data_IF_743517362821
#
_entry.id   IF_743517362821
#
_cell.length_a   1.000
_cell.length_b   1.000
_cell.length_c   1.000
_cell.angle_alpha   90.00
_cell.angle_beta   90.00
_cell.angle_gamma   90.00
#
_symmetry.space_group_name_H-M   'P 1'
#
loop_
_entity.id
_entity.type
_entity.pdbx_description
1 polymer ?
#
# COMPACT_ATOMS: atom_id res chain seq x y z
N UNK A 1 -11.74 10.56 -11.01
CA UNK A 1 -10.66 11.81 -11.07
C UNK A 1 -10.01 12.76 -12.61
N UNK A 2 -9.86 13.52 -12.32
CA UNK A 2 -9.53 14.62 -13.31
C UNK A 2 -7.59 15.17 -13.13
N UNK A 3 -6.68 15.35 -13.88
CA UNK A 3 -5.19 15.72 -13.65
C UNK A 3 -5.56 17.16 -13.23
N UNK A 4 -5.24 17.86 -13.14
CA UNK A 4 -4.96 19.45 -13.01
C UNK A 4 -3.75 19.51 -13.17
N UNK A 5 -3.99 20.56 -14.72
CA UNK A 5 -2.52 21.25 -14.73
C UNK A 5 -1.98 22.28 -14.19
N UNK A 6 -0.64 22.63 -13.79
CA UNK A 6 -0.38 23.86 -13.31
C UNK A 6 0.74 24.81 -13.74
N UNK A 7 0.59 24.47 -15.47
CA UNK A 7 1.28 25.63 -16.72
C UNK A 7 2.48 24.79 -16.46
N UNK A 8 3.01 23.99 -15.99
CA UNK A 8 4.36 23.15 -16.05
C UNK A 8 4.11 21.74 -16.19
N UNK A 9 3.18 21.23 -15.55
CA UNK A 9 3.32 19.50 -15.38
C UNK A 9 1.49 18.83 -14.89
N UNK A 10 1.21 18.03 -14.93
CA UNK A 10 0.06 17.67 -14.38
C UNK A 10 0.65 17.37 -13.19
N UNK A 11 -0.57 17.24 -12.22
CA UNK A 11 -0.58 16.67 -10.83
C UNK A 11 -1.20 15.33 -11.17
N UNK A 12 -1.09 14.13 -10.24
CA UNK A 12 -1.34 13.11 -9.75
C UNK A 12 -2.88 13.14 -9.88
N UNK A 13 -3.54 12.09 -10.26
CA UNK A 13 -4.88 11.76 -10.36
C UNK A 13 -5.45 11.79 -9.00
N UNK A 14 -4.15 11.20 -7.41
CA UNK A 14 -4.94 11.06 -6.66
C UNK A 14 -3.54 10.94 -5.80
N UNK A 15 -3.95 11.15 -4.06
CA UNK A 15 -2.25 11.01 -3.96
C UNK A 15 -1.41 10.11 -3.56
N UNK A 16 -0.29 10.17 -4.60
CA UNK A 16 0.97 9.21 -4.55
C UNK A 16 1.52 8.70 -2.83
N UNK A 17 1.67 10.07 -2.69
CA UNK A 17 2.33 9.86 -0.73
C UNK A 17 1.16 8.89 -0.30
N UNK A 18 -0.18 8.95 -0.46
CA UNK A 18 -1.62 8.22 0.28
C UNK A 18 -0.78 6.69 -0.31
N UNK A 19 -1.10 6.28 -1.36
CA UNK A 19 -0.62 5.00 -1.80
C UNK A 19 0.51 4.76 -1.84
N UNK A 20 1.70 4.97 -1.51
CA UNK A 20 2.61 4.34 -0.69
C UNK A 20 2.82 4.33 0.67
N UNK A 21 1.91 5.36 1.67
CA UNK A 21 1.55 4.78 3.06
C UNK A 21 0.33 3.38 2.91
N UNK A 22 -0.25 3.44 1.93
CA UNK A 22 -1.27 2.27 1.94
C UNK A 22 -0.62 1.19 1.54
N UNK A 23 0.31 1.03 1.02
CA UNK A 23 1.08 -0.18 0.42
C UNK A 23 1.52 -0.93 1.63
N UNK A 24 1.80 -0.67 2.62
CA UNK A 24 2.08 -1.00 4.05
C UNK A 24 1.23 -1.41 5.19
N UNK A 25 0.04 -1.23 4.72
CA UNK A 25 -1.26 -0.66 5.71
C UNK A 25 -1.47 -2.47 5.84
N UNK A 26 -1.66 -2.66 5.29
CA UNK A 26 -2.48 -4.56 5.24
C UNK A 26 -0.86 -5.21 4.78
N UNK A 27 -0.23 -6.26 5.41
CA UNK A 27 0.80 -7.12 5.20
C UNK A 27 0.35 -7.96 3.81
N UNK A 28 -1.13 -8.87 3.97
CA UNK A 28 -1.56 -9.11 2.40
C UNK A 28 -1.27 -8.48 1.37
N UNK A 29 -1.61 -7.05 1.58
CA UNK A 29 -1.64 -6.20 0.38
C UNK A 29 -0.33 -5.83 -0.61
N UNK A 30 0.83 -5.66 0.86
CA UNK A 30 1.78 -5.68 0.67
C UNK A 30 2.56 -6.93 -0.17
N UNK A 31 2.09 -7.98 0.46
CA UNK A 31 3.10 -9.36 -0.16
C UNK A 31 2.15 -9.48 -1.14
N UNK A 32 1.34 -9.10 -1.59
CA UNK A 32 0.93 -9.51 -2.78
C UNK A 32 1.51 -8.98 -4.14
N UNK A 33 2.01 -7.60 -3.77
CA UNK A 33 2.57 -6.49 -4.86
C UNK A 33 4.25 -7.01 -4.46
N UNK A 34 4.82 -7.65 -3.47
CA UNK A 34 5.97 -7.85 -3.93
C UNK A 34 6.33 -9.66 -4.40
N UNK A 35 5.33 -10.04 -4.51
CA UNK A 35 4.87 -11.72 -4.70
C UNK A 35 4.94 -11.36 -6.59
N UNK A 36 4.40 -10.30 -6.94
CA UNK A 36 3.99 -10.18 -8.68
C UNK A 36 5.14 -9.59 -8.98
N UNK A 37 6.01 -8.88 -8.24
CA UNK A 37 7.25 -8.43 -8.71
C UNK A 37 8.61 -9.02 -8.26
N UNK A 38 8.62 -10.19 -7.28
CA UNK A 38 9.71 -11.35 -7.56
C UNK A 38 9.18 -12.21 -8.96
N UNK A 39 7.88 -12.68 -9.22
CA UNK A 39 7.63 -13.84 -10.14
C UNK A 39 7.96 -13.33 -11.37
N UNK A 40 7.84 -11.80 -11.89
CA UNK A 40 7.87 -11.33 -13.03
C UNK A 40 9.79 -10.97 -12.71
N UNK A 41 10.51 -10.55 -11.96
CA UNK A 41 12.28 -10.48 -11.41
C UNK A 41 12.47 -11.59 -11.86
N UNK A 42 12.48 -13.08 -11.38
CA UNK A 42 12.90 -14.30 -11.59
C UNK A 42 12.37 -15.04 -13.18
N UNK A 43 11.61 -14.38 -13.76
CA UNK A 43 11.86 -14.35 -15.39
C UNK A 43 12.40 -13.25 -16.42
N UNK A 44 12.45 -12.31 -15.77
CA UNK A 44 13.59 -10.90 -16.14
C UNK A 44 14.95 -11.84 -16.98
N UNK A 45 15.51 -11.54 -17.68
CA UNK A 45 16.64 -11.48 -18.42
C UNK A 45 17.09 -10.26 -18.38
N UNK A 46 18.85 -10.31 -17.31
CA UNK A 46 18.96 -8.79 -17.40
C UNK A 46 20.03 -8.21 -18.61
N UNK A 47 20.24 -6.69 -18.82
CA UNK A 47 20.85 -6.60 -19.93
C UNK A 47 21.65 -5.69 -19.25
N UNK A 48 23.14 -5.24 -20.57
CA UNK A 48 24.03 -4.49 -20.07
C UNK A 48 23.12 -2.84 -20.01
N UNK A 49 22.02 -2.76 -20.71
CA UNK A 49 21.58 -1.22 -20.55
C UNK A 49 20.50 -0.91 -19.12
N UNK A 50 20.04 -2.65 -18.82
CA UNK A 50 19.09 -2.59 -17.58
C UNK A 50 19.44 -3.69 -17.01
N UNK A 51 19.93 -3.19 -15.55
CA UNK A 51 20.63 -4.08 -14.07
C UNK A 51 18.68 -4.94 -13.92
N UNK A 52 18.83 -6.42 -13.48
CA UNK A 52 17.94 -6.96 -12.67
C UNK A 52 17.33 -5.98 -10.99
N UNK A 53 18.16 -5.14 -11.11
CA UNK A 53 17.62 -4.12 -9.38
C UNK A 53 16.93 -3.08 -9.76
N UNK A 54 17.54 -2.52 -10.96
CA UNK A 54 16.86 -1.67 -11.71
C UNK A 54 14.99 -1.71 -12.39
N UNK A 55 15.22 -2.76 -12.92
CA UNK A 55 14.27 -3.68 -13.12
C UNK A 55 13.17 -3.79 -12.30
N UNK A 56 13.49 -4.46 -11.31
CA UNK A 56 13.02 -4.70 -10.10
C UNK A 56 11.86 -3.34 -9.53
N UNK A 57 13.09 -2.86 -9.10
CA UNK A 57 12.46 -1.13 -9.11
C UNK A 57 11.05 -0.73 -10.06
N UNK A 58 11.40 -0.77 -11.37
CA UNK A 58 10.77 -0.06 -12.15
C UNK A 58 9.21 -1.15 -11.98
N UNK A 59 8.95 -2.22 -12.14
CA UNK A 59 8.55 -3.29 -11.94
C UNK A 59 7.26 -3.31 -11.02
N UNK A 60 8.29 -3.09 -9.60
CA UNK A 60 7.52 -2.43 -8.07
C UNK A 60 6.41 -0.85 -8.27
N UNK A 61 7.29 -0.36 -8.71
CA UNK A 61 6.11 0.82 -9.54
C UNK A 61 4.98 0.44 -10.19
N UNK A 62 5.08 0.12 -11.78
CA UNK A 62 3.69 -0.57 -12.11
C UNK A 62 3.07 -1.13 -11.33
N UNK A 63 3.05 -2.12 -10.42
CA UNK A 63 2.48 -2.87 -9.57
C UNK A 63 1.57 -1.37 -8.54
N UNK A 64 2.37 -0.53 -7.81
CA UNK A 64 1.97 -0.09 -6.75
C UNK A 64 0.97 1.50 -7.32
N UNK A 65 1.83 2.31 -8.48
CA UNK A 65 1.12 3.38 -9.02
C UNK A 65 0.49 2.83 -10.18
N UNK A 66 0.41 1.61 -11.08
CA UNK A 66 -0.02 1.89 -12.41
C UNK A 66 0.69 2.25 -13.25
N UNK A 67 2.25 3.02 -12.56
CA UNK A 67 2.92 3.85 -13.77
C UNK A 67 3.80 3.51 -13.52
N UNK A 68 5.30 3.13 -14.15
CA UNK A 68 6.73 2.82 -14.28
C UNK A 68 7.57 3.75 -15.09
N UNK A 69 9.18 4.39 -14.67
CA UNK A 69 9.18 5.57 -15.61
C UNK A 69 10.98 4.54 -15.68
N UNK A 70 11.16 4.90 -16.92
CA UNK A 70 13.07 4.24 -17.38
C UNK A 70 13.55 6.07 -18.34
N UNK A 71 14.36 6.52 -17.06
CA UNK A 71 15.38 7.83 -18.09
C UNK A 71 16.36 6.48 -19.09
N UNK A 72 16.60 7.09 -20.41
CA UNK A 72 17.67 6.49 -21.39
C UNK A 72 18.73 7.81 -20.95
N UNK A 73 19.82 7.70 -20.37
CA UNK A 73 20.90 8.25 -19.87
C UNK A 73 21.67 7.26 -21.33
N UNK A 74 22.24 8.64 -22.37
CA UNK A 74 22.80 8.87 -23.55
C UNK A 74 24.22 8.98 -23.04
N UNK A 75 25.82 8.50 -23.81
CA UNK A 75 26.93 8.79 -23.79
C UNK A 75 27.06 10.00 -24.73
N UNK A 76 27.84 10.97 -25.09
CA UNK A 76 28.09 11.97 -25.55
C UNK A 76 27.63 12.06 -27.41
N UNK A 77 27.98 11.05 -28.09
CA UNK A 77 27.47 10.24 -29.24
C UNK A 77 25.77 10.29 -29.70
N UNK A 78 25.09 10.10 -28.33
CA UNK A 78 23.54 9.70 -27.82
C UNK A 78 23.43 8.63 -27.97
N UNK A 79 24.36 7.76 -27.88
CA UNK A 79 23.73 6.63 -27.97
C UNK A 79 23.31 6.08 -26.11
N UNK A 80 22.61 4.83 -26.22
CA UNK A 80 22.11 4.58 -24.85
C UNK A 80 23.27 4.00 -24.04
N UNK A 81 23.58 4.75 -22.52
CA UNK A 81 24.48 4.27 -22.15
C UNK A 81 23.85 3.14 -20.89
N UNK A 82 22.70 3.68 -20.60
CA UNK A 82 21.84 2.95 -19.45
C UNK A 82 20.41 3.52 -19.64
N UNK A 83 20.01 2.51 -19.13
CA UNK A 83 18.24 2.88 -18.40
C UNK A 83 18.20 2.74 -17.04
N UNK A 84 17.85 4.22 -16.55
CA UNK A 84 17.80 4.47 -14.88
C UNK A 84 16.33 4.64 -14.54
N UNK A 85 15.97 3.75 -13.21
CA UNK A 85 14.45 3.97 -12.62
C UNK A 85 14.37 5.24 -12.25
N UNK A 86 13.49 5.72 -12.83
CA UNK A 86 13.21 6.86 -12.24
C UNK A 86 11.65 6.35 -11.24
N UNK A 87 11.48 7.14 -10.04
CA UNK A 87 10.80 6.95 -8.83
C UNK A 87 9.09 7.52 -9.19
N UNK A 88 8.61 6.47 -9.35
CA UNK A 88 7.03 7.22 -9.75
C UNK A 88 6.52 8.13 -9.13
N UNK A 89 6.47 7.82 -7.62
CA UNK A 89 6.10 8.71 -6.46
C UNK A 89 6.21 9.97 -7.26
N UNK A 90 7.78 10.83 -7.85
CA UNK A 90 8.10 11.98 -8.04
C UNK A 90 7.88 12.41 -9.26
N UNK A 91 7.65 11.48 -10.13
CA UNK A 91 7.44 11.72 -11.45
C UNK A 91 6.64 12.66 -11.55
N UNK A 92 6.31 13.57 -12.58
CA UNK A 92 5.09 14.09 -12.98
C UNK A 92 5.24 14.41 -14.92
N UNK A 93 3.94 14.29 -15.28
CA UNK A 93 4.14 14.15 -16.89
C UNK A 93 3.72 15.44 -17.41
N UNK A 94 4.46 16.28 -17.83
CA UNK A 94 4.73 18.37 -18.45
C UNK A 94 3.49 17.99 -18.87
N UNK A 95 3.09 19.51 -19.14
CA UNK A 95 1.48 19.72 -19.56
C UNK A 95 1.57 19.92 -21.46
N UNK A 96 2.98 20.02 -21.90
CA UNK A 96 2.79 19.29 -23.06
C UNK A 96 3.15 17.69 -23.30
N UNK A 97 2.40 16.86 -22.54
CA UNK A 97 2.33 15.28 -22.25
C UNK A 97 3.42 14.84 -22.93
N UNK A 98 4.73 15.51 -23.33
CA UNK A 98 5.88 14.69 -23.55
C UNK A 98 6.91 14.69 -23.01
N UNK A 99 7.47 16.31 -21.88
CA UNK A 99 8.28 16.11 -21.00
C UNK A 99 7.59 15.67 -19.59
N UNK A 100 9.08 15.48 -18.37
CA UNK A 100 8.40 14.83 -17.72
C UNK A 100 8.91 15.38 -16.69
N UNK A 101 8.55 15.95 -15.45
CA UNK A 101 9.27 16.56 -14.55
C UNK A 101 9.19 16.02 -12.95
N UNK A 102 10.86 15.88 -12.39
CA UNK A 102 10.79 15.12 -11.11
C UNK A 102 11.05 16.30 -9.96
N UNK A 103 10.14 15.69 -9.04
CA UNK A 103 9.60 16.75 -8.01
C UNK A 103 10.57 16.47 -6.87
N UNK A 104 11.36 17.00 -6.27
CA UNK A 104 12.27 17.24 -5.27
C UNK A 104 11.87 17.88 -3.75
N UNK A 105 11.91 16.90 -2.83
CA UNK A 105 11.51 17.91 -1.57
C UNK A 105 12.14 19.19 -1.49
N UNK A 106 13.10 19.61 -1.52
CA UNK A 106 14.06 20.35 -0.87
C UNK A 106 15.15 21.06 -1.92
N UNK A 107 14.83 20.75 -3.36
CA UNK A 107 15.32 21.46 -4.49
C UNK A 107 14.38 21.50 -5.39
N UNK A 108 14.77 22.18 -6.27
CA UNK A 108 14.54 22.79 -7.65
C UNK A 108 13.57 21.82 -8.71
N UNK A 109 12.76 21.38 -9.09
CA UNK A 109 12.18 20.87 -9.99
C UNK A 109 12.93 20.06 -10.93
N UNK A 110 13.20 19.42 -11.59
CA UNK A 110 14.13 19.09 -12.21
C UNK A 110 13.28 18.33 -13.90
N UNK A 111 13.33 18.89 -14.60
CA UNK A 111 12.84 19.04 -16.48
C UNK A 111 13.81 18.14 -16.70
N UNK A 112 12.97 17.03 -17.30
CA UNK A 112 13.96 16.06 -18.19
C UNK A 112 13.48 16.20 -19.72
N UNK A 113 14.80 16.34 -20.43
CA UNK A 113 15.05 16.23 -22.13
C UNK A 113 13.83 15.38 -22.20
N UNK A 114 13.18 16.18 -23.17
CA UNK A 114 11.67 15.52 -24.14
C UNK A 114 12.36 14.47 -25.23
N UNK A 115 11.99 12.88 -24.78
CA UNK A 115 12.11 11.58 -25.50
C UNK A 115 13.44 11.03 -24.95
N UNK A 116 13.55 11.65 -23.43
CA UNK A 116 14.51 10.33 -22.44
C UNK A 116 13.76 9.83 -21.37
N UNK A 117 12.63 10.09 -21.00
CA UNK A 117 11.91 9.32 -20.05
C UNK A 117 10.79 7.98 -20.67
N UNK A 118 10.96 7.23 -20.77
CA UNK A 118 9.79 6.34 -20.98
C UNK A 118 8.56 5.91 -20.02
N UNK A 119 8.05 6.07 -20.26
CA UNK A 119 6.52 6.07 -19.49
C UNK A 119 6.19 4.88 -19.78
N UNK A 120 5.44 3.69 -19.31
CA UNK A 120 5.07 2.82 -18.94
C UNK A 120 3.76 2.58 -17.93
N UNK A 121 2.43 2.84 -18.88
CA UNK A 121 1.20 3.09 -17.56
C UNK A 121 0.09 2.24 -18.33
N UNK A 122 -0.36 1.77 -16.90
CA UNK A 122 -1.85 0.43 -16.86
C UNK A 122 -3.05 1.57 -17.02
N UNK A 123 -3.75 1.41 -18.10
CA UNK A 123 -4.57 2.15 -18.56
C UNK A 123 -5.68 2.39 -17.75
N UNK A 124 -6.41 4.06 -17.98
CA UNK A 124 -7.25 4.42 -16.72
C UNK A 124 -8.35 4.95 -17.62
N UNK A 125 -9.43 4.72 -16.63
CA UNK A 125 -10.91 4.98 -17.15
C UNK A 125 -11.06 6.00 -17.37
N UNK A 126 -10.73 7.12 -16.54
CA UNK A 126 -10.74 8.79 -16.30
C UNK A 126 -9.69 9.98 -16.55
N UNK A 127 -8.61 9.24 -17.61
CA UNK A 127 -7.91 10.24 -18.74
C UNK A 127 -6.76 9.09 -18.72
N UNK A 128 -6.10 10.28 -19.36
CA UNK A 128 -5.11 9.45 -20.52
C UNK A 128 -3.35 10.00 -20.55
N UNK A 129 -3.41 10.50 -19.07
CA UNK A 129 -2.26 10.98 -19.16
C UNK A 129 -1.23 10.14 -18.05
N UNK A 130 -1.68 9.54 -16.90
CA UNK A 130 -1.11 8.20 -16.11
C UNK A 130 -2.00 7.41 -16.20
N UNK A 131 -1.40 6.28 -15.41
CA UNK A 131 -2.19 4.60 -15.33
C UNK A 131 -2.60 4.96 -13.55
N UNK A 132 -3.38 3.64 -13.16
CA UNK A 132 -3.39 3.51 -12.66
C UNK A 132 -3.45 2.10 -11.85
N UNK A 133 -3.21 1.90 -10.51
CA UNK A 133 -3.03 0.39 -10.11
C UNK A 133 -4.56 -0.22 -9.98
N UNK A 134 -4.50 -1.12 -10.10
CA UNK A 134 -5.82 -2.02 -10.18
C UNK A 134 -6.35 -2.26 -9.04
N UNK A 135 -5.78 -2.29 -7.68
CA UNK A 135 -6.20 -2.74 -6.46
C UNK A 135 -7.11 -1.52 -5.94
N UNK A 136 -7.31 -0.28 -6.56
CA UNK A 136 -7.85 1.14 -5.77
C UNK A 136 -9.11 1.06 -4.45
N UNK A 137 -9.86 0.05 -5.24
CA UNK A 137 -10.69 -0.68 -4.58
C UNK A 137 -11.14 -1.27 -3.37
N UNK A 138 -9.73 -1.90 -3.32
CA UNK A 138 -9.34 -2.88 -1.97
C UNK A 138 -8.53 -1.73 -1.05
N UNK A 139 -8.32 -0.19 -1.24
CA UNK A 139 -7.47 0.68 -0.33
C UNK A 139 -8.42 0.73 0.89
N UNK A 140 -9.70 0.53 1.11
CA UNK A 140 -10.77 0.83 1.83
C UNK A 140 -10.40 -0.39 3.06
N UNK A 141 -10.43 -1.23 2.25
CA UNK A 141 -10.12 -2.67 2.98
C UNK A 141 -8.97 -3.27 3.69
N UNK A 142 -7.66 -2.10 3.05
CA UNK A 142 -6.34 -2.42 3.35
C UNK A 142 -6.71 -1.74 4.91
N UNK A 143 -6.77 -0.14 4.64
CA UNK A 143 -7.33 0.54 5.77
C UNK A 143 -7.76 0.34 6.55
N UNK A 144 -9.23 -0.64 6.62
CA UNK A 144 -10.12 -0.92 7.58
C UNK A 144 -8.98 -2.42 8.30
N UNK A 145 -8.22 -3.11 7.77
CA UNK A 145 -7.56 -4.29 8.31
C UNK A 145 -6.65 -3.59 9.02
N UNK A 146 -6.07 -2.52 8.77
CA UNK A 146 -4.85 -1.70 9.34
C UNK A 146 -5.25 -1.47 10.64
N UNK A 147 -6.56 -0.53 10.61
CA UNK A 147 -7.28 -0.31 12.52
C UNK A 147 -7.40 -1.24 12.85
N UNK A 148 -7.84 -2.37 12.28
CA UNK A 148 -8.04 -3.64 13.37
C UNK A 148 -7.01 -4.00 13.88
N UNK A 149 -5.81 -4.04 13.13
CA UNK A 149 -4.50 -4.18 13.96
C UNK A 149 -4.06 -3.57 14.71
N UNK A 150 -4.23 -2.33 14.37
CA UNK A 150 -3.74 -1.10 15.26
C UNK A 150 -4.53 -0.84 16.94
N UNK A 151 -5.84 -1.07 16.54
CA UNK A 151 -6.80 -1.22 17.69
C UNK A 151 -6.35 -2.68 18.09
N UNK A 152 -6.17 -3.31 18.27
CA UNK A 152 -6.11 -4.97 18.75
C UNK A 152 -4.11 -4.73 19.67
N UNK A 153 -3.31 -3.77 18.75
CA UNK A 153 -2.36 -3.81 19.38
C UNK A 153 -2.53 -2.64 20.72
N UNK A 154 -2.80 -1.58 20.47
CA UNK A 154 -3.09 -0.87 21.58
C UNK A 154 -4.06 -0.93 22.57
N UNK A 155 -4.91 -2.21 22.05
CA UNK A 155 -5.83 -2.69 23.05
C UNK A 155 -5.24 -3.84 23.76
N UNK A 156 -4.23 -4.95 23.88
CA UNK A 156 -3.22 -5.67 24.20
C UNK A 156 -1.93 -4.66 25.03
N UNK A 157 -1.42 -3.48 24.52
CA UNK A 157 -0.49 -2.28 25.30
C UNK A 157 -1.33 -2.15 27.08
N UNK A 158 -2.55 -1.60 26.42
CA UNK A 158 -3.28 -1.19 27.25
C UNK A 158 -3.80 -2.35 28.57
N UNK A 159 -2.87 -3.65 28.20
CA UNK A 159 -3.71 -4.72 29.82
C UNK A 159 -4.87 -5.39 28.94
N UNK A 160 -5.78 -5.46 28.19
CA UNK A 160 -6.85 -6.24 27.71
C UNK A 160 -8.12 -4.67 27.86
N UNK A 161 -7.75 -3.68 28.07
CA UNK A 161 -8.49 -2.73 28.18
C UNK A 161 -9.19 -1.56 27.21
N UNK A 162 -10.39 -1.30 26.54
CA UNK A 162 -10.61 0.19 26.23
C UNK A 162 -10.87 1.30 26.57
N UNK A 163 -10.15 1.15 27.97
CA UNK A 163 -10.49 2.53 28.87
C UNK A 163 -11.58 2.12 29.60
N UNK A 164 -12.14 3.48 30.64
CA UNK A 164 -12.97 3.75 31.46
C UNK A 164 -13.52 4.58 31.50
N UNK A 165 -15.10 5.30 31.75
CA UNK A 165 -15.05 6.38 32.31
C UNK A 165 -15.38 6.16 34.03
N UNK A 166 -14.22 7.11 34.51
CA UNK A 166 -14.44 6.88 36.14
C UNK A 166 -15.56 8.54 36.10
N UNK A 167 -16.93 8.17 37.46
CA UNK A 167 -17.42 9.20 37.73
C UNK A 167 -17.50 9.33 38.94
N UNK A 168 -17.08 10.50 39.57
CA UNK A 168 -16.92 10.60 40.81
C UNK A 168 -18.27 11.61 41.30
N UNK A 169 -18.89 11.17 41.99
CA UNK A 169 -20.62 11.71 42.03
C UNK A 169 -20.18 12.16 43.86
N UNK A 170 -19.55 11.67 44.63
CA UNK A 170 -19.68 11.96 46.47
C UNK A 170 -19.10 13.68 46.49
N UNK A 171 -19.84 14.36 47.20
CA UNK A 171 -19.61 15.48 47.53
C UNK A 171 -18.55 15.91 48.57
N UNK A 172 -17.69 14.81 48.97
CA UNK A 172 -17.06 14.87 49.79
C UNK A 172 -15.27 15.09 49.79
N UNK A 173 -15.03 14.64 48.05
CA UNK A 173 -14.16 14.35 47.08
C UNK A 173 -13.52 15.71 46.91
N UNK A 174 -12.03 16.09 48.13
CA UNK A 174 -11.13 17.42 47.91
C UNK A 174 -10.70 17.59 46.30
N UNK A 175 -10.27 18.35 45.84
CA UNK A 175 -10.34 19.16 44.44
C UNK A 175 -8.53 19.14 44.52
N UNK A 176 -7.94 18.61 45.29
CA UNK A 176 -6.59 18.01 45.17
C UNK A 176 -6.39 16.43 45.04
N UNK A 177 -7.34 15.51 45.33
CA UNK A 177 -7.72 14.23 45.19
C UNK A 177 -8.13 14.40 43.74
N UNK A 178 -9.09 14.93 43.34
CA UNK A 178 -9.36 14.95 41.54
C UNK A 178 -8.16 14.84 40.98
N UNK A 179 -7.54 16.10 41.32
CA UNK A 179 -6.13 16.13 40.19
C UNK A 179 -4.96 15.04 40.83
N UNK A 180 -5.14 14.44 41.76
CA UNK A 180 -4.57 13.28 41.49
C UNK A 180 -4.44 12.49 40.83
N UNK A 181 -6.01 11.75 41.09
CA UNK A 181 -7.05 10.93 39.96
C UNK A 181 -6.75 11.15 38.55
N UNK A 182 -6.57 12.45 38.12
CA UNK A 182 -6.73 13.40 36.76
C UNK A 182 -5.27 12.82 36.33
N UNK A 183 -4.28 12.88 36.77
CA UNK A 183 -2.87 12.93 36.45
C UNK A 183 -2.46 11.29 36.54
N UNK A 184 -2.60 10.30 37.33
CA UNK A 184 -3.14 8.91 37.32
C UNK A 184 -3.84 8.37 36.01
N UNK A 185 -4.65 8.76 35.73
CA UNK A 185 -5.48 8.17 34.75
C UNK A 185 -4.63 8.79 33.56
N UNK A 186 -3.81 9.89 33.64
CA UNK A 186 -3.67 10.64 32.20
C UNK A 186 -2.29 9.85 31.70
N UNK A 187 -1.52 9.95 33.07
CA UNK A 187 -0.08 8.90 33.07
C UNK A 187 -0.21 7.43 32.35
N UNK A 188 -1.38 6.60 33.31
CA UNK A 188 -1.67 5.43 32.95
C UNK A 188 -2.03 5.28 31.16
N UNK A 189 -2.01 6.18 30.57
CA UNK A 189 -2.03 6.27 29.19
C UNK A 189 -0.62 5.61 28.64
N UNK A 190 -0.81 4.41 28.22
CA UNK A 190 0.04 4.23 26.94
C UNK A 190 0.44 4.76 25.67
N UNK A 191 1.42 5.24 25.26
CA UNK A 191 1.61 6.06 23.79
C UNK A 191 0.38 5.66 23.14
N UNK A 192 -0.36 6.69 23.19
CA UNK A 192 -1.44 6.85 21.94
C UNK A 192 -2.58 5.65 22.15
N UNK A 193 -2.86 5.22 23.42
CA UNK A 193 -4.03 4.29 23.76
C UNK A 193 -5.51 5.13 24.28
N UNK A 194 -6.55 4.26 24.56
CA UNK A 194 -7.87 4.75 24.72
C UNK A 194 -7.88 5.98 25.62
N UNK A 195 -9.09 6.58 25.79
CA UNK A 195 -8.99 7.94 26.52
C UNK A 195 -9.72 6.99 27.68
N UNK A 196 -9.54 7.70 28.52
CA UNK A 196 -9.91 7.71 29.97
C UNK A 196 -10.69 8.80 29.95
N UNK A 197 -12.39 8.88 30.30
CA UNK A 197 -12.58 10.23 30.78
C UNK A 197 -13.20 10.20 32.29
N UNK A 198 -13.42 11.31 32.59
CA UNK A 198 -13.26 11.66 34.52
C UNK A 198 -14.69 12.96 34.16
N UNK A 199 -15.81 12.07 34.85
CA UNK A 199 -16.72 12.63 35.11
C UNK A 199 -17.20 13.36 36.31
N UNK A 200 -16.83 14.25 37.08
CA UNK A 200 -16.90 14.87 38.23
C UNK A 200 -18.32 15.72 38.22
N UNK A 201 -19.19 15.19 38.86
CA UNK A 201 -20.81 15.47 39.44
C UNK A 201 -21.30 15.58 41.11
N UNK A 202 -20.72 16.26 41.51
CA UNK A 202 -21.09 16.02 43.34
C UNK A 202 -22.55 16.15 43.58
N UNK A 203 -22.64 15.35 44.48
CA UNK A 203 -24.50 15.07 44.33
C UNK A 203 -25.28 14.12 43.52
N UNK A 204 -24.78 13.98 42.23
CA UNK A 204 -25.28 13.59 41.06
C UNK A 204 -25.20 11.81 40.85
N UNK A 205 -24.91 11.36 41.94
CA UNK A 205 -24.97 9.65 41.93
C UNK A 205 -25.50 8.89 43.07
N UNK A 206 -25.77 7.56 43.01
CA UNK A 206 -26.19 6.76 43.97
C UNK A 206 -24.90 5.91 44.86
N UNK A 207 -23.74 5.93 43.77
CA UNK A 207 -22.26 5.63 44.88
C UNK A 207 -21.13 6.39 44.28
N UNK A 208 -20.51 6.61 45.22
CA UNK A 208 -19.44 7.80 45.49
C UNK A 208 -18.92 8.03 44.60
N UNK A 209 -17.75 6.52 44.05
CA UNK A 209 -17.34 6.89 43.01
C UNK A 209 -17.53 5.72 41.97
N UNK A 210 -17.50 5.75 40.63
CA UNK A 210 -18.25 4.36 39.88
C UNK A 210 -16.97 4.54 38.73
N UNK A 211 -16.23 3.13 38.92
CA UNK A 211 -15.95 3.20 37.56
C UNK A 211 -16.71 2.11 36.34
N UNK A 212 -17.15 2.82 35.13
CA UNK A 212 -18.09 2.34 34.35
C UNK A 212 -16.63 2.18 33.26
N UNK A 213 -16.92 0.91 32.93
CA UNK A 213 -16.13 0.60 31.60
C UNK A 213 -16.47 0.85 30.81
N UNK A 214 -16.00 1.16 29.31
CA UNK A 214 -16.69 1.43 28.18
C UNK A 214 -17.24 -0.17 28.15
N UNK A 215 -18.30 -0.60 27.79
CA UNK A 215 -19.02 -1.85 27.25
C UNK A 215 -17.78 -2.45 26.79
N UNK A 216 -17.57 -3.93 27.67
CA UNK A 216 -16.77 -4.63 27.05
C UNK A 216 -17.46 -4.77 25.46
N UNK A 217 -16.74 -4.40 24.44
CA UNK A 217 -17.25 -4.09 23.26
C UNK A 217 -17.29 -5.17 23.05
N UNK A 218 -18.47 -6.61 22.12
CA UNK A 218 -18.25 -7.87 21.64
C UNK A 218 -17.61 -7.68 20.36
N UNK A 219 -17.11 -7.28 20.25
CA UNK A 219 -16.27 -6.72 18.79
C UNK A 219 -14.96 -7.34 18.84
N UNK A 220 -14.67 -8.61 20.24
CA UNK A 220 -14.07 -9.57 19.66
C UNK A 220 -13.68 -10.69 18.63
N UNK A 221 -15.08 -10.48 18.23
CA UNK A 221 -15.46 -11.14 17.41
C UNK A 221 -15.58 -10.38 15.95
N UNK A 222 -16.20 -8.89 16.33
CA UNK A 222 -16.31 -8.35 15.36
C UNK A 222 -15.02 -8.00 14.18
N UNK A 223 -13.43 -7.74 15.10
CA UNK A 223 -12.44 -7.80 14.63
C UNK A 223 -11.91 -8.94 13.63
N UNK A 224 -12.72 -10.02 14.06
CA UNK A 224 -11.71 -11.16 13.48
C UNK A 224 -12.97 -11.60 12.11
N UNK A 225 -13.96 -10.72 12.23
CA UNK A 225 -14.98 -10.63 10.77
C UNK A 225 -14.63 -9.73 10.15
N UNK A 226 -14.31 -8.38 10.07
CA UNK A 226 -13.47 -7.61 9.79
C UNK A 226 -11.90 -8.14 9.11
N UNK A 227 -11.17 -8.65 9.45
CA UNK A 227 -9.94 -9.34 8.99
C UNK A 227 -10.04 -10.46 8.21
N UNK A 228 -11.43 -11.24 8.63
CA UNK A 228 -11.59 -12.07 7.50
C UNK A 228 -12.38 -11.51 6.24
N UNK A 229 -13.42 -10.55 6.28
CA UNK A 229 -13.87 -9.90 5.28
C UNK A 229 -13.07 -9.30 4.34
N UNK A 230 -11.72 -8.64 5.05
CA UNK A 230 -10.83 -7.45 4.50
C UNK A 230 -9.86 -8.74 3.73
N UNK A 231 -9.23 -9.85 4.03
CA UNK A 231 -8.87 -10.33 3.72
C UNK A 231 -9.18 -10.96 2.06
N UNK A 232 -10.32 -11.38 2.46
CA UNK A 232 -10.96 -11.91 1.10
C UNK A 232 -11.03 -10.73 0.20
N UNK A 233 -11.22 -9.92 0.44
CA UNK A 233 -11.55 -7.93 -0.30
C UNK A 233 -9.88 -8.05 -1.17
N UNK A 234 -9.22 -8.18 -0.42
CA UNK A 234 -7.76 -7.61 -0.76
C UNK A 234 -7.58 -8.67 -1.71
N UNK A 235 -7.48 -10.24 -1.22
CA UNK A 235 -7.50 -11.56 -2.50
C UNK A 235 -7.48 -11.09 -3.20
N UNK A 236 -9.04 -10.89 -3.80
CA UNK A 236 -10.06 -11.03 -4.90
C UNK A 236 -9.50 -9.85 -5.77
N UNK A 237 -9.49 -8.57 -5.19
CA UNK A 237 -8.68 -7.76 -5.50
C UNK A 237 -7.01 -8.02 -6.21
N UNK A 238 -6.25 -8.37 -6.18
CA UNK A 238 -4.86 -8.48 -6.12
C UNK A 238 -4.75 -10.16 -7.27
N UNK A 239 -5.64 -10.73 -7.21
CA UNK A 239 -6.19 -12.00 -7.90
C UNK A 239 -4.93 -12.88 -7.64
N UNK A 240 -4.15 -13.14 -6.65
CA UNK A 240 -3.38 -13.72 -6.07
C UNK A 240 -3.65 -15.35 -5.57
N UNK A 241 -3.55 -16.22 -5.69
CA UNK A 241 -4.21 -17.67 -5.09
C UNK A 241 -3.50 -17.68 -3.88
N UNK A 242 -4.24 -18.11 -3.15
CA UNK A 242 -4.15 -17.74 -1.80
C UNK A 242 -3.18 -18.85 -1.14
N UNK A 243 -2.69 -19.83 -1.91
CA UNK A 243 -1.58 -21.07 -1.75
C UNK A 243 -0.22 -20.42 -1.89
N UNK A 244 -0.16 -19.52 -2.90
CA UNK A 244 0.94 -18.82 -3.03
C UNK A 244 1.16 -17.56 -2.22
N UNK A 245 0.51 -17.17 -1.76
CA UNK A 245 0.34 -16.12 -0.06
C UNK A 245 1.01 -16.70 1.34
N UNK A 246 1.19 -18.11 0.83
CA UNK A 246 1.26 -19.23 2.39
C UNK A 246 0.00 -18.95 2.55
N UNK A 247 -1.38 -18.82 2.40
CA UNK A 247 -1.93 -18.89 3.23
C UNK A 247 -2.76 -20.83 3.45
N UNK A 248 -2.85 -20.99 4.61
CA UNK A 248 -3.54 -21.97 5.27
C UNK A 248 -5.04 -22.63 4.79
N UNK A 249 -5.50 -23.77 4.57
CA UNK A 249 -7.11 -23.85 4.58
C UNK A 249 -7.44 -23.79 5.65
N UNK A 250 -8.54 -22.98 5.56
CA UNK A 250 -10.44 -23.22 6.48
C UNK A 250 -11.00 -24.44 7.05
N UNK A 251 -10.70 -24.90 7.94
CA UNK A 251 -11.46 -26.19 8.40
C UNK A 251 -10.62 -27.50 7.83
N UNK A 252 -11.81 -27.80 7.34
CA UNK A 252 -11.15 -29.25 6.51
C UNK A 252 -11.09 -29.37 5.22
N UNK A 253 -10.92 -28.29 4.55
CA UNK A 253 -11.02 -28.08 3.23
C UNK A 253 -9.50 -28.22 2.65
N UNK A 254 -9.30 -28.56 1.20
CA UNK A 254 -8.09 -28.19 0.39
C UNK A 254 -7.99 -27.33 -0.73
N UNK A 255 -6.69 -26.64 -0.54
CA UNK A 255 -6.49 -25.34 -1.65
C UNK A 255 -6.62 -25.85 -2.72
N UNK A 256 -6.22 -27.29 -3.11
CA UNK A 256 -6.12 -27.96 -4.56
C UNK A 256 -4.74 -27.82 -4.82
N UNK A 257 -4.14 -28.00 -6.51
CA UNK A 257 -2.96 -28.14 -7.00
C UNK A 257 -1.97 -27.03 -6.85
N UNK A 258 -0.99 -26.52 -6.44
CA UNK A 258 -0.69 -25.30 -6.30
C UNK A 258 -0.01 -24.80 -7.44
N UNK A 259 0.58 -25.97 -8.74
CA UNK A 259 1.29 -25.90 -9.46
C UNK A 259 0.50 -25.25 -10.79
N UNK A 260 -0.85 -26.00 -10.45
CA UNK A 260 -1.98 -25.03 -11.57
C UNK A 260 -2.53 -24.21 -11.69
N UNK A 261 -2.62 -24.24 -10.15
CA UNK A 261 -3.53 -22.63 -9.49
C UNK A 261 -1.82 -21.22 -10.36
N UNK A 262 -0.41 -21.88 -9.96
CA UNK A 262 0.66 -20.94 -10.12
C UNK A 262 0.29 -20.50 -11.86
N UNK A 263 0.22 -21.69 -12.53
CA UNK A 263 0.10 -21.71 -14.36
C UNK A 263 -1.13 -20.69 -14.79
N UNK A 264 -2.44 -21.27 -13.66
CA UNK A 264 -2.76 -20.41 -14.26
C UNK A 264 -3.42 -18.90 -14.16
N UNK A 265 -2.51 -18.41 -12.40
CA UNK A 265 -2.24 -17.25 -12.13
C UNK A 265 -1.25 -16.38 -13.17
N UNK A 266 -0.10 -17.48 -13.39
CA UNK A 266 0.73 -16.44 -14.10
C UNK A 266 0.69 -16.05 -15.81
N UNK A 267 -0.09 -17.33 -16.23
CA UNK A 267 -0.61 -16.88 -17.74
C UNK A 267 -1.80 -15.83 -17.73
N UNK A 268 -2.87 -15.35 -16.67
CA UNK A 268 -3.71 -14.30 -16.71
C UNK A 268 -3.44 -13.01 -16.32
N UNK A 269 -2.51 -13.30 -15.09
CA UNK A 269 -1.99 -11.85 -14.17
C UNK A 269 -0.36 -11.57 -14.53
N UNK A 270 0.55 -12.50 -14.99
CA UNK A 270 1.56 -11.94 -14.92
C UNK A 270 2.32 -11.72 -16.65
N UNK A 271 1.88 -12.58 -17.69
CA UNK A 271 2.08 -12.74 -19.22
C UNK A 271 1.80 -11.34 -19.79
N UNK A 272 0.50 -10.93 -19.29
CA UNK A 272 -0.33 -9.39 -19.91
C UNK A 272 0.97 -8.29 -19.05
N UNK A 273 1.50 -8.30 -17.47
CA UNK A 273 2.38 -7.24 -17.82
C UNK A 273 3.43 -7.71 -18.24
N UNK A 274 4.42 -8.97 -18.48
CA UNK A 274 5.26 -8.62 -18.83
C UNK A 274 5.27 -8.11 -20.52
N UNK A 275 4.30 -8.47 -21.22
CA UNK A 275 4.29 -8.20 -22.61
C UNK A 275 3.92 -6.22 -22.62
N UNK A 276 3.23 -6.01 -21.45
CA UNK A 276 2.89 -4.15 -21.09
C UNK A 276 4.39 -3.72 -21.12
N UNK A 277 5.21 -4.36 -20.13
CA UNK A 277 7.08 -3.93 -19.73
C UNK A 277 7.52 -3.69 -21.22
N UNK A 278 7.30 -4.68 -21.92
CA UNK A 278 7.98 -4.83 -23.45
C UNK A 278 7.79 -3.30 -23.86
N UNK A 279 6.83 -2.43 -23.73
CA UNK A 279 7.01 -1.50 -24.47
C UNK A 279 8.07 -0.23 -24.31
N UNK A 280 9.02 -1.01 -23.44
CA UNK A 280 9.94 -0.52 -23.14
C UNK A 280 11.09 -0.68 -24.36
N UNK A 281 10.71 -1.48 -25.36
CA UNK A 281 11.57 -2.00 -26.29
C UNK A 281 11.07 -0.93 -27.77
N UNK A 282 10.18 -1.22 -27.61
CA UNK A 282 9.23 0.00 -28.54
C UNK A 282 9.84 1.07 -28.72
N UNK A 283 9.52 1.73 -27.50
CA UNK A 283 10.09 2.84 -26.96
C UNK A 283 11.54 3.31 -27.95
N UNK A 284 12.39 2.18 -27.26
CA UNK A 284 14.01 2.33 -27.29
C UNK A 284 14.44 2.19 -28.71
N UNK A 285 13.49 1.04 -29.45
CA UNK A 285 13.73 0.71 -31.02
C UNK A 285 15.15 -0.35 -30.69
N UNK A 286 15.08 -1.18 -29.21
CA UNK A 286 15.88 -2.04 -29.50
C UNK A 286 15.52 -3.06 -27.91
N UNK A 287 15.27 -4.40 -28.14
CA UNK A 287 15.13 -5.37 -27.19
C UNK A 287 16.09 -5.00 -25.97
N UNK A 288 15.95 -5.04 -24.63
CA UNK A 288 16.60 -4.87 -23.64
C UNK A 288 15.23 -5.49 -22.77
N UNK A 289 14.31 -4.98 -22.56
CA UNK A 289 13.62 -6.41 -22.02
C UNK A 289 13.09 -7.42 -22.60
N UNK A 290 13.96 -8.68 -22.10
CA UNK A 290 13.49 -9.96 -22.02
C UNK A 290 12.97 -10.91 -21.00
N UNK A 291 12.21 -11.87 -21.12
CA UNK A 291 11.71 -12.85 -19.73
C UNK A 291 12.43 -14.63 -20.51
N UNK A 292 12.53 -14.93 -19.79
CA UNK A 292 12.66 -16.83 -19.59
C UNK A 292 10.83 -16.90 -19.35
N UNK A 293 10.65 -18.06 -19.95
CA UNK A 293 9.62 -18.76 -19.90
C UNK A 293 9.31 -19.36 -18.61
N UNK A 294 7.95 -19.31 -17.70
CA UNK A 294 8.20 -19.58 -16.04
C UNK A 294 8.19 -20.89 -15.85
N UNK A 295 9.28 -21.66 -15.23
CA UNK A 295 9.55 -22.74 -14.95
C UNK A 295 8.40 -23.97 -14.99
N UNK A 296 7.28 -23.21 -14.38
CA UNK A 296 5.90 -24.30 -14.65
C UNK A 296 5.19 -24.17 -15.83
N UNK A 297 5.65 -23.64 -16.74
CA UNK A 297 5.07 -23.30 -18.31
C UNK A 297 5.99 -24.47 -19.46
N UNK A 298 6.85 -24.88 -18.82
CA UNK A 298 7.42 -25.97 -19.74
C UNK A 298 6.48 -27.52 -19.18
N UNK A 299 6.23 -27.67 -21.05
CA UNK A 299 5.93 -29.18 -20.88
C UNK A 299 6.80 -30.04 -20.69
N UNK A 300 6.52 -30.87 -20.00
CA UNK A 300 7.69 -32.32 -19.20
C UNK A 300 8.07 -32.89 -21.19
#
# INVERSE_FOLDING_TARGET
>A
MCCVDNGRYYETPIDWKGLTRAFAQSPLHQSALYFKRNVLTGCFIPHPLLSRQAFSAFALDWFVFGNAYLERRSNLLGAPLKLQHVPALNTRRGSDLDTYWFIRQWKDEYEFKAGQVCHIMNPDIHQEIYGMPEYIGALLSASLSHSADKFRKLYYDNGSHAGCILYVGSEKVDQESIKVVQKTLSQARGKGSFKNVLIHAPGGGKDGVQLLPFSQISAKDEFLNIKSATRNDLRDAHRTPPQLMGAMPEGNGSLGDVEKSARVFFINEMLPVMEAMKGVNDWLGQEVIRFNPYALLKDE
#
